data_IF_244236650922
#
_entry.id   IF_244236650922
#
_cell.length_a   1.000
_cell.length_b   1.000
_cell.length_c   1.000
_cell.angle_alpha   90.00
_cell.angle_beta   90.00
_cell.angle_gamma   90.00
#
_symmetry.space_group_name_H-M   'P 1'
#
loop_
_entity.id
_entity.type
_entity.pdbx_description
1 polymer ?
#
# COMPACT_ATOMS: atom_id res chain seq x y z
N UNK A 1 4.98 68.86 -6.06
CA UNK A 1 3.73 69.73 -6.56
C UNK A 1 3.89 69.28 -7.85
N UNK A 2 3.44 69.45 -9.16
CA UNK A 2 2.77 68.18 -9.06
C UNK A 2 2.60 67.62 -10.54
N UNK A 3 1.73 66.74 -10.62
CA UNK A 3 0.57 65.84 -11.92
C UNK A 3 1.67 65.78 -13.19
N UNK A 4 1.41 64.63 -13.74
CA UNK A 4 0.46 63.58 -13.91
C UNK A 4 0.10 62.93 -15.23
N UNK A 5 -0.01 61.92 -15.64
CA UNK A 5 -0.86 61.51 -16.32
C UNK A 5 -0.17 61.18 -17.54
N UNK A 6 -0.27 59.86 -18.55
CA UNK A 6 -0.89 58.99 -19.57
C UNK A 6 -0.28 58.70 -20.42
N UNK A 7 0.74 58.00 -21.43
CA UNK A 7 0.08 57.27 -22.61
C UNK A 7 0.79 55.85 -22.34
N UNK A 8 0.13 55.08 -22.47
CA UNK A 8 0.53 53.81 -23.02
C UNK A 8 -0.85 52.66 -23.11
N UNK A 9 -1.34 53.40 -24.54
CA UNK A 9 -1.91 51.76 -25.48
C UNK A 9 -1.03 51.32 -26.70
N UNK A 10 -0.75 50.10 -27.27
CA UNK A 10 -0.90 49.80 -28.53
C UNK A 10 0.60 49.49 -28.58
N UNK A 11 0.49 48.71 -28.32
CA UNK A 11 1.44 47.50 -29.11
C UNK A 11 0.61 45.94 -29.79
N UNK A 12 0.09 46.22 -31.35
CA UNK A 12 -0.17 45.34 -32.06
C UNK A 12 0.32 43.88 -32.31
N UNK A 13 -0.34 42.61 -32.06
CA UNK A 13 0.75 41.35 -31.81
C UNK A 13 -0.27 40.83 -33.25
N UNK A 14 0.11 40.91 -34.37
CA UNK A 14 -0.17 40.38 -35.83
C UNK A 14 0.53 38.78 -35.52
N UNK A 15 -0.48 37.55 -34.96
CA UNK A 15 -0.51 35.95 -34.92
C UNK A 15 -0.93 35.79 -36.16
N UNK A 16 0.68 35.45 -37.19
CA UNK A 16 0.66 34.67 -38.29
C UNK A 16 0.03 32.86 -38.12
N UNK A 17 -1.50 33.33 -38.48
CA UNK A 17 -2.09 32.10 -39.07
C UNK A 17 -1.27 31.33 -39.71
N UNK A 18 -0.41 30.47 -39.52
CA UNK A 18 -0.16 29.27 -40.58
C UNK A 18 -0.78 28.25 -40.06
N UNK A 19 -1.61 27.25 -41.17
CA UNK A 19 -2.36 26.04 -40.33
C UNK A 19 -0.88 24.94 -40.24
N UNK A 20 -0.69 24.66 -39.11
CA UNK A 20 0.09 23.45 -38.78
C UNK A 20 -0.73 22.49 -39.22
N UNK A 21 0.05 21.38 -39.88
CA UNK A 21 -0.77 20.51 -40.51
C UNK A 21 -0.71 19.12 -38.66
N UNK A 22 -1.78 19.37 -38.03
CA UNK A 22 -1.93 18.79 -37.54
C UNK A 22 -1.81 16.82 -37.79
N UNK A 23 -0.44 16.35 -37.32
CA UNK A 23 -0.25 15.53 -36.93
C UNK A 23 -0.66 14.51 -35.95
N UNK A 24 -1.71 13.37 -36.18
CA UNK A 24 -2.61 12.75 -35.42
C UNK A 24 -1.61 12.26 -34.62
N UNK A 25 -0.09 11.93 -34.41
CA UNK A 25 0.46 11.62 -34.06
C UNK A 25 0.27 12.30 -32.30
N UNK A 26 0.23 11.88 -31.02
CA UNK A 26 0.13 12.43 -29.48
C UNK A 26 -1.15 12.78 -29.23
N UNK A 27 -2.43 12.77 -29.71
CA UNK A 27 -3.89 13.07 -30.28
C UNK A 27 -4.83 13.06 -29.03
N UNK A 28 -4.38 11.48 -28.35
CA UNK A 28 -4.94 10.70 -26.65
C UNK A 28 -3.50 10.89 -26.26
N UNK A 29 -2.61 12.16 -26.08
CA UNK A 29 -1.83 12.40 -24.64
C UNK A 29 -2.29 12.84 -23.16
N UNK A 30 -3.39 13.23 -23.62
CA UNK A 30 -4.13 13.38 -22.41
C UNK A 30 -4.90 12.16 -21.34
N UNK A 31 -5.32 11.54 -22.12
CA UNK A 31 -5.62 9.91 -21.75
C UNK A 31 -4.32 9.24 -21.11
N UNK A 32 -3.32 9.20 -22.08
CA UNK A 32 -2.13 8.36 -21.34
C UNK A 32 -1.64 9.04 -20.18
N UNK A 33 -1.52 10.53 -20.31
CA UNK A 33 -1.09 10.71 -19.03
C UNK A 33 -2.07 10.75 -17.91
N UNK A 34 -3.17 10.97 -17.64
CA UNK A 34 -4.23 10.12 -16.59
C UNK A 34 -3.63 8.86 -16.47
N UNK A 35 -3.18 7.86 -17.19
CA UNK A 35 -3.13 6.13 -17.14
C UNK A 35 -1.43 6.28 -16.29
N UNK A 36 -0.96 7.21 -16.96
CA UNK A 36 0.30 7.33 -16.41
C UNK A 36 0.53 8.05 -14.87
N UNK A 37 -0.47 8.20 -14.41
CA UNK A 37 -0.38 9.44 -13.40
C UNK A 37 -0.96 8.01 -12.40
N UNK A 38 -2.14 7.08 -12.85
CA UNK A 38 -2.66 5.69 -12.18
C UNK A 38 -2.10 5.08 -12.20
N UNK A 39 -0.92 4.67 -13.10
CA UNK A 39 0.18 3.57 -12.71
C UNK A 39 1.11 4.02 -11.98
N UNK A 40 1.55 5.02 -11.90
CA UNK A 40 2.16 5.88 -10.82
C UNK A 40 1.69 5.58 -9.41
N UNK A 41 0.30 5.66 -8.79
CA UNK A 41 0.04 5.30 -8.03
C UNK A 41 -0.24 3.89 -7.32
N UNK A 42 0.07 2.88 -8.35
CA UNK A 42 -0.01 1.70 -8.60
C UNK A 42 1.48 1.26 -8.00
N UNK A 43 2.38 1.80 -8.79
CA UNK A 43 4.05 1.04 -8.51
C UNK A 43 4.37 1.98 -7.47
N UNK A 44 3.99 2.99 -7.09
CA UNK A 44 4.42 3.51 -5.67
C UNK A 44 4.78 2.73 -4.56
N UNK A 45 5.99 2.31 -4.15
CA UNK A 45 5.57 1.86 -2.64
C UNK A 45 5.41 2.25 -1.91
N UNK A 46 4.55 1.82 -0.75
CA UNK A 46 4.10 2.18 0.91
C UNK A 46 5.37 2.16 1.67
N UNK A 47 5.72 2.61 2.33
CA UNK A 47 7.56 2.63 3.15
C UNK A 47 6.80 3.70 4.52
N UNK A 48 5.83 4.13 4.53
CA UNK A 48 5.46 4.99 5.89
C UNK A 48 5.21 4.43 7.62
N UNK A 49 4.96 2.96 7.10
CA UNK A 49 4.30 2.74 8.71
C UNK A 49 5.21 1.21 9.20
N UNK A 50 6.26 1.28 9.06
CA UNK A 50 7.13 0.45 9.68
C UNK A 50 6.99 0.57 10.93
N UNK A 51 7.36 -0.51 12.05
CA UNK A 51 7.77 -0.27 13.03
C UNK A 51 8.86 -1.52 13.55
N UNK A 52 9.90 -0.48 14.02
CA UNK A 52 11.41 -0.95 14.21
C UNK A 52 11.69 -1.14 15.69
N UNK A 53 10.78 -0.16 16.64
CA UNK A 53 10.99 -0.96 17.73
C UNK A 53 10.87 -2.43 18.37
N UNK A 54 11.59 -2.27 19.11
CA UNK A 54 11.52 -3.83 19.95
C UNK A 54 11.34 -4.04 21.38
N UNK A 55 10.24 -3.12 21.78
CA UNK A 55 9.41 -2.98 23.26
C UNK A 55 9.95 -4.66 23.82
N UNK A 56 9.75 -5.57 23.45
CA UNK A 56 9.71 -7.07 23.51
C UNK A 56 11.26 -7.12 24.21
N UNK A 57 12.63 -6.87 23.65
CA UNK A 57 13.84 -6.41 24.12
C UNK A 57 13.76 -5.84 25.60
N UNK A 58 13.72 -5.07 25.83
CA UNK A 58 13.45 -4.38 26.66
C UNK A 58 12.74 -4.73 28.35
N UNK A 59 11.33 -5.15 27.64
CA UNK A 59 11.18 -6.29 28.44
C UNK A 59 11.25 -7.31 29.27
N UNK A 60 12.21 -8.11 27.94
CA UNK A 60 12.45 -9.48 28.67
C UNK A 60 13.89 -9.02 29.45
N UNK A 61 14.50 -7.97 29.64
CA UNK A 61 15.56 -7.37 30.02
C UNK A 61 14.59 -7.09 31.82
N UNK A 62 14.11 -6.54 31.63
CA UNK A 62 12.76 -6.81 32.94
C UNK A 62 12.44 -7.63 33.65
N UNK A 63 11.96 -8.92 32.89
CA UNK A 63 12.28 -10.12 33.42
C UNK A 63 13.65 -10.96 33.72
N UNK A 64 14.58 -10.68 33.03
CA UNK A 64 15.60 -11.28 33.35
C UNK A 64 16.64 -10.39 35.09
N UNK A 65 16.03 -9.04 34.71
CA UNK A 65 16.43 -8.89 36.32
C UNK A 65 14.98 -8.97 37.16
N UNK A 66 14.43 -9.01 37.24
CA UNK A 66 13.20 -9.86 38.05
C UNK A 66 13.63 -11.02 38.55
N UNK A 67 14.48 -11.97 37.50
CA UNK A 67 15.05 -13.52 37.85
C UNK A 67 15.75 -13.03 39.12
N UNK A 68 16.84 -12.26 38.85
CA UNK A 68 18.07 -11.70 39.26
C UNK A 68 17.85 -11.24 41.12
N UNK A 69 16.91 -10.85 40.92
CA UNK A 69 16.50 -10.48 42.95
C UNK A 69 15.49 -11.52 43.46
N UNK A 70 15.48 -12.62 42.53
CA UNK A 70 14.41 -13.53 43.39
C UNK A 70 15.67 -14.55 44.69
N UNK A 71 14.64 -15.10 45.18
CA UNK A 71 15.32 -16.04 46.24
C UNK A 71 16.10 -16.88 45.53
N UNK A 72 17.44 -17.47 46.11
CA UNK A 72 18.07 -18.31 45.36
C UNK A 72 17.38 -19.95 45.15
N UNK A 73 16.49 -20.61 46.49
CA UNK A 73 15.53 -21.44 46.21
C UNK A 73 14.75 -21.19 44.90
N UNK A 74 14.60 -20.32 44.48
CA UNK A 74 13.55 -20.09 43.69
C UNK A 74 14.54 -20.10 42.23
N UNK A 75 15.60 -19.87 42.11
CA UNK A 75 16.28 -19.48 41.02
C UNK A 75 16.89 -20.92 40.53
N UNK A 76 16.76 -21.69 41.54
CA UNK A 76 17.62 -22.84 41.78
C UNK A 76 16.72 -24.00 40.96
N UNK A 77 15.42 -23.56 40.94
CA UNK A 77 14.37 -24.66 40.16
C UNK A 77 14.78 -24.90 38.93
N UNK A 78 15.43 -23.86 38.26
CA UNK A 78 15.80 -24.09 36.72
C UNK A 78 17.27 -24.06 35.96
N UNK A 79 17.69 -25.24 35.27
CA UNK A 79 18.67 -25.35 34.70
C UNK A 79 18.85 -24.76 33.53
N UNK A 80 19.62 -23.42 33.68
CA UNK A 80 20.00 -22.57 32.75
C UNK A 80 20.62 -22.69 31.59
N UNK A 81 21.76 -23.70 31.70
CA UNK A 81 22.82 -24.12 31.09
C UNK A 81 22.11 -24.92 29.70
N UNK A 82 21.07 -25.29 29.49
CA UNK A 82 20.46 -26.23 28.73
C UNK A 82 20.44 -25.24 27.60
N UNK A 83 19.76 -25.75 25.84
CA UNK A 83 19.19 -25.07 25.15
C UNK A 83 17.83 -24.83 25.17
N UNK A 84 17.11 -25.76 26.10
CA UNK A 84 16.16 -26.21 26.22
C UNK A 84 15.46 -25.83 27.72
N UNK A 85 14.10 -25.44 28.01
CA UNK A 85 12.95 -25.26 29.28
C UNK A 85 13.52 -26.34 29.99
N UNK A 86 14.49 -26.45 31.20
CA UNK A 86 14.83 -27.74 32.15
C UNK A 86 14.49 -26.42 33.41
N UNK A 87 14.28 -27.25 34.06
CA UNK A 87 12.83 -28.82 33.88
C UNK A 87 11.90 -28.56 33.07
N UNK A 88 11.20 -29.29 32.18
CA UNK A 88 10.14 -29.06 31.32
C UNK A 88 9.20 -28.54 31.58
N UNK A 89 8.89 -28.89 33.40
CA UNK A 89 7.41 -28.54 33.93
C UNK A 89 7.74 -28.00 35.33
N UNK A 90 7.05 -27.10 35.80
CA UNK A 90 6.98 -26.98 37.32
C UNK A 90 6.91 -28.28 38.30
N UNK A 91 8.02 -27.98 39.62
CA UNK A 91 8.14 -28.97 40.67
C UNK A 91 6.65 -29.39 41.13
N UNK A 92 6.05 -30.19 41.14
CA UNK A 92 4.91 -30.33 41.88
C UNK A 92 4.40 -30.25 43.57
N UNK A 93 5.55 -30.62 44.04
CA UNK A 93 5.89 -30.16 45.33
C UNK A 93 5.92 -28.58 45.74
N UNK A 94 6.12 -27.82 44.79
CA UNK A 94 6.68 -26.69 45.08
C UNK A 94 5.98 -25.22 44.64
N UNK A 95 4.83 -26.40 43.95
CA UNK A 95 3.62 -25.09 43.00
C UNK A 95 2.51 -25.20 43.52
N UNK A 96 2.29 -23.91 44.16
CA UNK A 96 0.61 -23.74 44.92
C UNK A 96 -0.21 -24.58 43.99
N UNK A 97 -0.55 -25.56 45.05
CA UNK A 97 -2.35 -25.86 44.16
C UNK A 97 -3.35 -24.98 43.30
N UNK A 98 -3.74 -23.50 43.77
CA UNK A 98 -4.50 -22.69 42.85
C UNK A 98 -3.67 -22.08 42.12
N UNK A 99 -2.43 -22.03 41.80
CA UNK A 99 -1.58 -21.40 40.85
C UNK A 99 -0.45 -22.15 39.85
N UNK A 100 -1.01 -23.69 39.59
CA UNK A 100 -0.44 -24.65 38.98
C UNK A 100 -0.37 -24.51 37.37
N UNK A 101 -2.03 -23.70 36.91
CA UNK A 101 -2.02 -23.05 35.32
C UNK A 101 -0.97 -21.82 35.15
N UNK A 102 -1.15 -20.63 36.16
CA UNK A 102 -0.14 -19.99 35.60
C UNK A 102 1.10 -20.32 35.95
N UNK A 103 1.79 -20.90 36.65
CA UNK A 103 2.91 -21.94 36.88
C UNK A 103 3.44 -22.44 35.66
N UNK A 104 2.26 -23.21 35.26
CA UNK A 104 2.93 -24.24 34.07
C UNK A 104 2.79 -23.06 32.81
N UNK A 105 1.96 -22.44 32.74
CA UNK A 105 2.37 -21.02 31.34
C UNK A 105 3.82 -20.33 31.32
N UNK A 106 3.61 -19.92 32.51
CA UNK A 106 4.64 -19.05 32.92
C UNK A 106 6.50 -19.35 32.95
N UNK A 107 6.36 -20.75 33.20
CA UNK A 107 7.67 -21.67 33.72
C UNK A 107 8.99 -21.47 32.45
N UNK A 108 8.33 -21.91 30.32
CA UNK A 108 9.20 -21.08 29.77
C UNK A 108 9.85 -19.88 29.56
N UNK A 109 8.77 -18.74 30.09
CA UNK A 109 9.13 -17.65 30.35
C UNK A 109 10.38 -17.51 31.65
N UNK A 110 10.03 -17.48 32.64
CA UNK A 110 11.03 -17.96 33.55
C UNK A 110 12.21 -18.42 33.45
N UNK A 111 12.34 -19.39 32.71
CA UNK A 111 13.42 -19.81 32.68
C UNK A 111 14.02 -19.26 31.07
N UNK A 112 13.73 -18.77 30.07
CA UNK A 112 14.22 -17.71 29.47
C UNK A 112 14.74 -16.88 30.62
N UNK A 113 14.32 -16.09 31.03
CA UNK A 113 14.46 -14.74 31.71
C UNK A 113 15.87 -15.23 32.63
N UNK A 114 15.73 -16.42 33.38
CA UNK A 114 16.86 -17.07 33.96
C UNK A 114 18.39 -17.51 32.89
N UNK A 115 17.91 -17.69 31.57
CA UNK A 115 19.23 -18.05 30.92
C UNK A 115 19.67 -16.88 30.43
N UNK A 116 18.58 -15.90 29.90
CA UNK A 116 19.17 -14.13 29.66
C UNK A 116 20.22 -13.41 30.78
N UNK A 117 19.70 -13.74 32.47
CA UNK A 117 19.70 -13.02 33.57
C UNK A 117 21.36 -14.00 33.17
N UNK A 118 21.70 -15.04 33.42
CA UNK A 118 23.48 -15.51 33.36
C UNK A 118 24.16 -15.36 32.25
N UNK A 119 23.63 -15.12 31.05
CA UNK A 119 24.75 -14.76 29.70
C UNK A 119 24.32 -13.25 30.17
N UNK A 120 23.86 -12.20 30.61
CA UNK A 120 24.35 -10.69 31.01
C UNK A 120 25.15 -10.68 31.55
N UNK A 121 24.91 -11.74 32.80
CA UNK A 121 25.57 -11.44 34.09
C UNK A 121 25.15 -10.29 35.09
N UNK A 122 23.60 -10.27 34.84
CA UNK A 122 22.73 -9.19 35.59
C UNK A 122 22.71 -9.90 37.31
N UNK A 123 22.88 -8.74 38.14
CA UNK A 123 23.05 -9.22 39.42
C UNK A 123 24.47 -9.48 39.95
N UNK A 124 25.90 -9.88 38.81
CA UNK A 124 26.48 -10.82 39.42
C UNK A 124 27.83 -9.80 38.60
N UNK A 125 29.43 -9.53 39.85
CA UNK A 125 30.35 -8.82 39.40
C UNK A 125 30.48 -8.02 39.28
N UNK A 126 31.75 -6.87 38.46
CA UNK A 126 31.81 -5.71 38.46
C UNK A 126 30.77 -5.09 37.17
N UNK A 127 30.02 -5.73 36.75
CA UNK A 127 29.46 -4.98 35.40
C UNK A 127 28.92 -4.00 35.75
N UNK A 128 28.86 -2.28 35.39
CA UNK A 128 28.33 -1.76 35.68
C UNK A 128 27.03 -1.15 35.40
N UNK A 129 26.63 -2.19 34.07
CA UNK A 129 24.63 -2.14 33.20
C UNK A 129 23.91 -2.74 34.69
N UNK A 130 24.04 -3.55 35.51
CA UNK A 130 23.45 -4.61 35.87
C UNK A 130 24.04 -4.87 37.37
N UNK A 131 24.34 -3.83 38.49
CA UNK A 131 25.30 -4.58 39.87
C UNK A 131 24.84 -5.18 40.23
N UNK A 132 25.71 -6.41 41.51
CA UNK A 132 24.54 -6.55 42.68
C UNK A 132 24.19 -6.00 43.59
N UNK A 133 23.13 -6.54 43.91
CA UNK A 133 22.08 -5.96 45.35
C UNK A 133 22.87 -6.78 46.54
N UNK A 134 23.84 -6.18 47.15
CA UNK A 134 24.37 -6.91 48.59
C UNK A 134 22.90 -6.99 49.66
N UNK A 135 22.43 -5.75 50.04
CA UNK A 135 21.63 -5.87 50.68
C UNK A 135 20.37 -6.25 50.63
N UNK A 136 20.14 -7.79 51.41
CA UNK A 136 18.80 -8.39 51.38
C UNK A 136 17.64 -7.74 51.20
N UNK A 137 17.54 -6.61 51.97
CA UNK A 137 16.03 -5.65 52.09
C UNK A 137 16.25 -4.86 50.45
N UNK A 138 17.50 -4.47 50.23
CA UNK A 138 17.40 -4.12 49.03
C UNK A 138 16.37 -4.59 47.50
N UNK A 139 17.15 -6.05 47.77
CA UNK A 139 16.60 -7.06 46.65
C UNK A 139 15.42 -7.28 46.80
N UNK A 140 14.70 -7.60 48.15
CA UNK A 140 13.38 -7.82 47.88
C UNK A 140 12.59 -6.42 47.75
N UNK A 141 13.13 -5.15 48.33
CA UNK A 141 12.26 -4.06 47.22
C UNK A 141 12.50 -4.14 46.26
N UNK A 142 13.80 -3.94 45.47
CA UNK A 142 13.72 -4.66 43.66
C UNK A 142 13.06 -4.75 42.98
N UNK A 143 13.21 -6.73 43.97
CA UNK A 143 12.10 -7.47 43.32
C UNK A 143 10.84 -7.15 43.28
N UNK A 144 10.07 -6.90 44.53
CA UNK A 144 8.58 -5.92 44.00
C UNK A 144 8.86 -4.60 43.30
N UNK A 145 9.15 -4.21 43.03
CA UNK A 145 9.23 -3.37 42.02
C UNK A 145 9.18 -3.69 40.68
N UNK A 146 10.14 -4.83 40.42
CA UNK A 146 9.92 -4.91 39.38
C UNK A 146 8.83 -5.82 38.84
N UNK A 147 8.39 -6.35 40.17
CA UNK A 147 7.14 -7.02 39.71
C UNK A 147 5.78 -6.19 38.83
N UNK A 148 5.73 -5.09 39.90
CA UNK A 148 4.99 -4.09 39.79
C UNK A 148 5.00 -3.40 37.76
N UNK A 149 6.33 -3.44 37.90
CA UNK A 149 6.94 -3.25 36.38
C UNK A 149 6.51 -4.02 35.15
N UNK A 150 6.34 -5.49 35.55
CA UNK A 150 6.57 -6.48 34.52
C UNK A 150 5.06 -6.53 34.54
N UNK A 151 3.64 -6.32 35.18
CA UNK A 151 2.72 -6.62 35.24
C UNK A 151 2.05 -5.22 34.65
N UNK A 152 2.59 -4.18 34.59
CA UNK A 152 2.11 -2.96 33.92
C UNK A 152 2.21 -2.96 32.34
N UNK A 153 4.05 -3.54 32.05
CA UNK A 153 4.38 -3.31 30.76
C UNK A 153 4.19 -4.61 29.95
N UNK A 154 4.06 -5.73 30.46
CA UNK A 154 3.37 -6.82 30.06
C UNK A 154 2.40 -6.87 29.12
N UNK A 155 1.06 -5.77 29.01
CA UNK A 155 -0.42 -5.34 28.90
C UNK A 155 0.28 -4.94 27.20
N UNK A 156 1.51 -3.80 27.21
CA UNK A 156 1.56 -2.36 26.56
C UNK A 156 2.27 -3.64 25.53
N UNK A 157 3.53 -4.45 26.06
CA UNK A 157 4.26 -5.43 24.72
C UNK A 157 3.27 -6.26 24.40
N UNK A 158 2.13 -6.77 24.96
CA UNK A 158 1.26 -7.93 24.16
C UNK A 158 0.80 -7.05 22.98
N UNK A 159 0.17 -5.47 23.17
CA UNK A 159 -0.47 -4.56 22.51
C UNK A 159 0.01 -4.50 20.79
N UNK A 160 1.32 -3.94 21.34
CA UNK A 160 2.28 -3.41 20.65
C UNK A 160 2.78 -4.64 19.11
N UNK A 161 2.78 -5.83 20.14
CA UNK A 161 2.94 -7.29 18.91
C UNK A 161 1.19 -7.01 18.23
N UNK A 162 0.52 -7.31 18.90
CA UNK A 162 -0.75 -7.00 17.88
C UNK A 162 -1.04 -5.99 16.76
N UNK A 163 -0.58 -5.08 17.10
CA UNK A 163 -0.42 -3.79 16.31
C UNK A 163 0.75 -4.08 15.04
N UNK A 164 1.74 -4.40 15.21
CA UNK A 164 2.55 -4.82 14.25
C UNK A 164 2.33 -6.04 13.57
N UNK A 165 1.43 -7.15 14.25
CA UNK A 165 1.19 -8.07 13.01
C UNK A 165 -0.23 -7.60 12.44
N UNK A 166 -1.01 -6.67 12.73
CA UNK A 166 -2.01 -5.74 12.09
C UNK A 166 -1.59 -4.65 11.07
N UNK A 167 -0.53 -4.48 11.53
CA UNK A 167 0.06 -3.61 10.04
C UNK A 167 1.00 -4.51 8.79
N UNK A 168 1.23 -5.50 9.42
CA UNK A 168 1.68 -6.67 8.19
C UNK A 168 0.36 -7.15 7.64
N UNK A 169 -0.64 -7.48 7.92
CA UNK A 169 -1.75 -7.77 7.36
C UNK A 169 -2.43 -6.86 6.27
N UNK A 170 -2.28 -5.70 7.25
CA UNK A 170 -3.07 -4.82 6.56
C UNK A 170 -2.20 -4.00 4.98
N UNK A 171 -0.91 -4.13 5.04
CA UNK A 171 0.32 -3.87 4.24
C UNK A 171 0.10 -4.51 3.15
N UNK A 172 -0.24 -6.24 3.38
CA UNK A 172 -0.27 -7.06 2.22
C UNK A 172 -1.69 -7.05 1.57
N UNK A 173 -3.10 -6.60 2.55
CA UNK A 173 -3.79 -6.18 1.91
C UNK A 173 -3.95 -4.55 0.80
N UNK A 174 -3.37 -3.83 1.45
CA UNK A 174 -2.93 -2.95 0.10
C UNK A 174 -2.30 -3.18 -0.66
N UNK A 175 -1.29 -3.85 -0.98
CA UNK A 175 -0.30 -4.09 -2.20
C UNK A 175 -1.38 -5.09 -2.65
N UNK A 176 -2.41 -5.95 -2.40
CA UNK A 176 -3.05 -6.59 -3.23
C UNK A 176 -4.15 -5.82 -3.86
N UNK A 177 -4.70 -4.51 -2.73
CA UNK A 177 -5.35 -3.79 -3.81
C UNK A 177 -5.04 -2.72 -4.69
N UNK A 178 -3.76 -2.50 -4.47
CA UNK A 178 -3.07 -1.80 -5.65
C UNK A 178 -2.50 -2.59 -6.77
N UNK A 179 -2.66 -4.29 -6.79
CA UNK A 179 -2.08 -4.71 -7.72
C UNK A 179 -3.56 -5.33 -8.04
N UNK A 180 -4.55 -5.06 -7.73
CA UNK A 180 -5.82 -5.73 -8.89
C UNK A 180 -6.77 -4.45 -9.02
N UNK A 181 -6.07 -3.46 -8.86
CA UNK A 181 -6.46 -2.10 -9.15
C UNK A 181 -5.72 -2.02 -10.63
N UNK A 182 -4.02 -2.45 -10.82
CA UNK A 182 -3.22 -2.30 -11.85
C UNK A 182 -3.48 -3.41 -13.01
N UNK A 183 -3.91 -4.44 -12.59
CA UNK A 183 -3.74 -5.97 -13.18
C UNK A 183 -5.35 -6.97 -13.39
N UNK A 184 -6.02 -6.55 -12.57
CA UNK A 184 -7.38 -6.97 -12.14
C UNK A 184 -6.91 -7.85 -11.11
N UNK A 185 -8.56 -8.89 -11.16
CA UNK A 185 -8.45 -9.92 -10.13
C UNK A 185 -8.26 -10.97 -11.34
N UNK A 186 -6.89 -12.02 -10.37
CA UNK A 186 -6.57 -13.04 -10.96
C UNK A 186 -5.16 -12.68 -11.55
N UNK A 187 -4.48 -11.95 -11.96
CA UNK A 187 -3.43 -11.17 -12.36
C UNK A 187 -2.58 -12.32 -12.23
N UNK A 188 -1.36 -13.02 -13.24
CA UNK A 188 -0.71 -13.51 -12.96
C UNK A 188 0.45 -13.11 -14.10
N UNK A 189 1.97 -13.54 -13.52
CA UNK A 189 3.26 -12.94 -13.71
C UNK A 189 3.10 -11.41 -14.01
N UNK A 190 2.68 -10.33 -13.10
CA UNK A 190 2.41 -9.14 -13.27
C UNK A 190 1.92 -8.69 -14.24
N UNK A 191 0.69 -9.42 -15.10
CA UNK A 191 0.26 -9.11 -16.27
C UNK A 191 -1.51 -9.12 -16.08
N UNK A 192 -2.50 -8.58 -16.71
CA UNK A 192 -3.12 -8.27 -16.59
C UNK A 192 -4.46 -9.32 -17.49
N UNK A 193 -4.75 -10.69 -17.18
CA UNK A 193 -5.38 -11.93 -17.14
C UNK A 193 -6.70 -11.78 -17.38
N UNK A 194 -7.51 -12.92 -18.90
CA UNK A 194 -8.72 -12.74 -19.34
C UNK A 194 -9.88 -13.63 -18.25
N UNK A 195 -10.85 -13.53 -18.39
CA UNK A 195 -11.54 -12.45 -18.54
C UNK A 195 -11.97 -11.68 -17.72
N UNK A 196 -10.89 -10.97 -16.60
CA UNK A 196 -10.98 -10.87 -15.48
C UNK A 196 -10.31 -9.52 -15.06
N UNK A 197 -8.84 -9.42 -15.34
CA UNK A 197 -7.98 -8.35 -15.46
C UNK A 197 -8.10 -7.49 -16.91
N UNK A 198 -8.79 -8.34 -18.10
CA UNK A 198 -9.03 -7.61 -19.27
C UNK A 198 -10.05 -8.58 -20.03
N UNK A 199 -10.74 -8.17 -20.49
CA UNK A 199 -11.95 -8.71 -21.19
C UNK A 199 -11.71 -9.50 -22.16
N UNK A 200 -11.11 -9.85 -23.02
CA UNK A 200 -10.41 -10.63 -23.92
C UNK A 200 -8.66 -9.90 -24.23
N UNK A 201 -8.32 -10.80 -25.04
CA UNK A 201 -7.26 -10.49 -26.13
C UNK A 201 -7.14 -10.72 -27.57
N UNK A 202 -8.38 -11.12 -28.07
CA UNK A 202 -8.49 -11.29 -29.72
C UNK A 202 -8.57 -10.66 -30.10
N UNK A 203 -9.10 -9.15 -30.00
CA UNK A 203 -9.50 -8.27 -30.72
C UNK A 203 -9.81 -6.95 -29.68
N UNK A 204 -9.39 -5.77 -30.52
CA UNK A 204 -10.07 -4.21 -29.58
C UNK A 204 -11.50 -4.38 -29.16
N UNK A 205 -12.57 -4.95 -30.30
CA UNK A 205 -13.66 -4.71 -29.47
C UNK A 205 -14.69 -5.52 -28.67
N UNK A 206 -13.63 -6.67 -28.88
CA UNK A 206 -13.48 -7.96 -27.73
C UNK A 206 -13.13 -7.65 -26.37
N UNK A 207 -12.24 -6.57 -26.39
CA UNK A 207 -11.18 -6.46 -25.26
C UNK A 207 -11.96 -4.58 -24.51
N UNK A 208 -12.13 -3.96 -25.19
CA UNK A 208 -12.61 -2.53 -25.57
C UNK A 208 -13.90 -1.75 -25.67
N UNK A 209 -14.56 -2.65 -26.48
CA UNK A 209 -15.97 -2.56 -26.85
C UNK A 209 -17.18 -2.15 -25.70
N UNK A 210 -18.08 -2.05 -25.77
CA UNK A 210 -19.01 -1.18 -24.53
C UNK A 210 -19.10 -2.06 -23.91
N UNK A 211 -19.27 -1.44 -22.53
CA UNK A 211 -19.19 -2.36 -21.23
C UNK A 211 -18.20 -3.16 -20.76
N UNK A 212 -17.08 -3.10 -21.79
CA UNK A 212 -15.63 -4.55 -20.97
C UNK A 212 -14.86 -3.14 -20.51
N UNK A 213 -14.62 -2.39 -20.57
CA UNK A 213 -13.34 -1.71 -19.62
C UNK A 213 -13.92 -1.51 -18.15
N UNK A 214 -12.51 -0.67 -17.67
CA UNK A 214 -13.14 -0.77 -16.00
C UNK A 214 -12.35 -2.51 -15.28
N UNK A 215 -12.28 -2.92 -15.80
CA UNK A 215 -11.66 -3.96 -15.86
C UNK A 215 -10.51 -4.32 -14.43
N UNK A 216 -9.18 -3.65 -15.20
CA UNK A 216 -8.15 -3.16 -14.58
C UNK A 216 -7.54 -1.64 -15.45
N UNK A 217 -6.41 -1.08 -14.78
CA UNK A 217 -6.02 0.45 -15.55
C UNK A 217 -5.36 -0.13 -16.75
N UNK A 218 -4.26 -1.40 -16.57
CA UNK A 218 -3.28 -1.92 -17.69
C UNK A 218 -4.37 -2.40 -18.93
N UNK A 219 -5.62 -3.22 -19.08
CA UNK A 219 -6.29 -3.15 -19.91
C UNK A 219 -7.42 -2.02 -20.88
N UNK A 220 -7.38 -0.54 -19.43
CA UNK A 220 -8.16 0.57 -19.97
C UNK A 220 -6.84 1.49 -20.75
N UNK A 221 -5.64 1.16 -20.33
CA UNK A 221 -4.47 1.69 -21.20
C UNK A 221 -4.22 1.04 -22.22
N UNK A 222 -3.79 -0.68 -22.24
CA UNK A 222 -4.03 -0.58 -23.72
C UNK A 222 -5.12 -0.33 -24.72
N UNK A 223 -6.60 -0.42 -24.17
CA UNK A 223 -7.82 0.17 -25.11
C UNK A 223 -7.40 1.40 -25.25
N UNK A 224 -6.51 2.27 -24.96
CA UNK A 224 -6.82 4.06 -24.74
C UNK A 224 -5.38 3.82 -26.00
N UNK A 225 -4.46 3.38 -26.26
CA UNK A 225 -3.59 3.19 -26.52
C UNK A 225 -3.06 2.09 -27.97
N UNK A 226 -3.61 1.03 -28.09
CA UNK A 226 -3.59 0.34 -29.21
C UNK A 226 -5.37 0.30 -29.84
N UNK A 227 -5.02 0.79 -31.70
CA UNK A 227 -6.24 0.82 -32.47
C UNK A 227 -6.35 -0.54 -33.18
N UNK A 228 -7.40 -0.53 -34.36
CA UNK A 228 -7.85 -1.97 -34.79
C UNK A 228 -7.65 -1.32 -36.23
N UNK A 229 -7.25 0.05 -37.02
CA UNK A 229 -6.94 0.52 -38.33
C UNK A 229 -5.64 0.68 -39.02
N UNK A 230 -5.25 1.42 -37.69
CA UNK A 230 -3.28 2.19 -38.24
C UNK A 230 -2.18 1.80 -36.62
N UNK A 231 -1.25 1.81 -37.33
CA UNK A 231 -0.10 2.44 -36.38
C UNK A 231 0.39 3.73 -35.62
N UNK A 232 -0.60 4.52 -36.22
CA UNK A 232 -0.57 5.57 -35.58
C UNK A 232 -0.21 6.36 -34.15
N UNK A 233 0.91 6.52 -33.75
CA UNK A 233 1.41 6.78 -32.00
C UNK A 233 0.49 8.34 -31.75
N UNK A 234 -0.96 8.20 -31.95
CA UNK A 234 -2.01 8.85 -30.97
C UNK A 234 -1.94 8.57 -29.29
N UNK A 235 -1.20 7.61 -28.99
CA UNK A 235 -1.30 7.89 -27.29
C UNK A 235 0.14 8.50 -26.90
N UNK A 236 1.18 8.17 -27.63
CA UNK A 236 2.53 8.49 -27.13
C UNK A 236 3.35 8.42 -28.32
N UNK A 237 4.51 9.63 -28.54
CA UNK A 237 5.46 9.31 -29.22
C UNK A 237 6.09 8.22 -28.94
N UNK A 238 6.62 7.77 -27.80
CA UNK A 238 7.34 6.57 -27.24
C UNK A 238 6.43 5.22 -27.09
N UNK A 239 5.29 5.16 -27.58
CA UNK A 239 4.87 3.79 -27.66
C UNK A 239 4.75 3.31 -29.43
N UNK A 240 4.77 2.55 -29.75
CA UNK A 240 4.25 1.99 -31.01
C UNK A 240 2.94 1.13 -31.00
N UNK A 241 1.67 1.50 -31.37
CA UNK A 241 0.60 0.87 -30.98
C UNK A 241 0.50 -0.26 -31.77
N UNK A 242 -0.72 -1.49 -30.90
CA UNK A 242 -0.78 -2.71 -32.23
C UNK A 242 -1.74 -2.82 -32.94
N UNK A 243 -1.86 -2.75 -34.38
CA UNK A 243 -3.12 -3.06 -35.11
C UNK A 243 -4.35 -4.26 -34.55
N UNK A 244 -5.02 -4.14 -33.22
CA UNK A 244 -5.79 -4.95 -32.72
C UNK A 244 -6.88 -5.69 -33.43
N UNK A 245 -6.56 -6.23 -34.63
CA UNK A 245 -7.43 -6.58 -35.06
C UNK A 245 -7.56 -8.64 -35.10
N UNK A 246 -6.69 -8.69 -34.29
CA UNK A 246 -6.29 -9.90 -33.21
C UNK A 246 -5.72 -10.73 -32.44
N UNK A 247 -5.15 -11.21 -31.94
CA UNK A 247 -4.31 -11.47 -30.54
C UNK A 247 -3.37 -10.34 -30.45
N UNK A 248 -3.41 -9.69 -28.94
CA UNK A 248 -2.51 -8.82 -28.89
C UNK A 248 -1.11 -9.73 -27.94
N UNK A 249 -0.38 -9.57 -27.93
CA UNK A 249 0.86 -9.33 -26.34
C UNK A 249 0.70 -8.52 -25.54
N UNK A 250 -0.18 -8.79 -24.80
CA UNK A 250 0.04 -8.44 -23.47
C UNK A 250 0.98 -8.14 -23.00
N UNK A 251 1.94 -8.88 -23.00
CA UNK A 251 3.36 -9.12 -22.09
C UNK A 251 4.26 -7.78 -22.71
N UNK A 252 4.54 -8.02 -23.83
CA UNK A 252 4.80 -6.83 -24.68
C UNK A 252 4.26 -5.45 -24.68
N UNK A 253 3.59 -5.45 -24.91
CA UNK A 253 2.49 -4.25 -25.22
C UNK A 253 2.03 -3.30 -23.31
N UNK A 254 2.27 -4.14 -22.37
CA UNK A 254 2.01 -3.66 -21.52
C UNK A 254 3.37 -3.42 -21.01
N UNK A 255 4.29 -4.25 -20.95
CA UNK A 255 5.37 -3.31 -20.61
C UNK A 255 6.51 -1.78 -21.27
N UNK A 256 6.19 -1.92 -22.70
CA UNK A 256 6.27 -0.63 -23.55
C UNK A 256 5.30 0.50 -22.94
N UNK A 257 4.19 -0.12 -22.80
CA UNK A 257 3.18 1.44 -21.95
C UNK A 257 3.82 1.77 -20.68
N UNK A 258 4.25 0.88 -19.93
CA UNK A 258 4.88 1.09 -18.70
C UNK A 258 5.96 2.18 -18.49
N UNK A 259 6.69 1.65 -20.02
CA UNK A 259 8.08 2.20 -20.19
C UNK A 259 8.12 3.44 -21.21
N UNK A 260 6.39 4.04 -21.35
CA UNK A 260 6.22 5.08 -22.10
C UNK A 260 5.95 6.47 -21.09
N UNK A 261 5.60 5.99 -20.42
CA UNK A 261 5.47 6.99 -18.86
C UNK A 261 6.77 7.82 -18.33
N UNK A 262 6.86 8.69 -18.64
CA UNK A 262 7.94 9.54 -18.22
C UNK A 262 7.58 10.49 -17.22
N UNK A 263 7.73 10.63 -15.94
CA UNK A 263 7.64 11.46 -14.83
C UNK A 263 8.33 10.94 -13.40
N UNK A 264 9.01 11.49 -12.71
CA UNK A 264 9.55 10.96 -11.54
C UNK A 264 8.24 10.37 -10.83
N UNK A 265 8.33 9.58 -9.96
CA UNK A 265 7.64 9.10 -9.03
C UNK A 265 7.73 9.51 -8.13
N UNK A 266 6.09 9.90 -6.73
CA UNK A 266 6.79 10.11 -5.65
C UNK A 266 7.16 9.04 -5.08
N UNK A 267 8.45 10.04 -3.97
CA UNK A 267 8.87 9.07 -3.63
C UNK A 267 8.39 7.75 -2.00
N UNK A 268 7.42 8.36 -1.85
CA UNK A 268 5.95 7.17 -1.24
C UNK A 268 4.70 7.48 -1.37
N UNK A 269 4.04 6.49 -1.44
CA UNK A 269 2.55 6.08 -2.13
C UNK A 269 2.01 7.27 -0.45
N UNK A 270 0.70 7.96 -0.64
CA UNK A 270 -0.26 8.31 -0.06
C UNK A 270 -1.81 8.10 -0.47
N UNK A 271 -2.44 8.76 0.43
CA UNK A 271 -3.49 8.40 0.42
C UNK A 271 -4.05 9.39 -0.45
N UNK A 272 -3.77 10.41 0.29
CA UNK A 272 -4.05 12.16 -0.91
C UNK A 272 -3.11 11.78 -2.77
N UNK A 273 -2.54 11.32 -3.03
CA UNK A 273 -2.08 11.07 -3.96
C UNK A 273 -2.87 10.23 -4.63
N UNK A 274 -3.39 8.91 -4.13
CA UNK A 274 -4.26 8.31 -4.83
C UNK A 274 -5.43 9.03 -5.20
N UNK A 275 -6.60 9.85 -4.44
CA UNK A 275 -6.97 10.47 -4.55
C UNK A 275 -6.76 11.89 -5.14
N UNK A 276 -5.60 12.36 -5.37
CA UNK A 276 -5.57 13.25 -6.86
C UNK A 276 -5.48 12.83 -8.26
N UNK A 277 -4.87 11.13 -8.07
CA UNK A 277 -4.83 10.55 -9.43
C UNK A 277 -6.29 10.35 -9.90
N UNK A 278 -7.03 9.75 -9.19
CA UNK A 278 -8.65 9.56 -9.09
C UNK A 278 -9.63 11.19 -9.33
N UNK A 279 -9.14 12.29 -9.14
CA UNK A 279 -9.48 13.62 -9.26
C UNK A 279 -8.88 14.25 -11.07
N UNK A 280 -7.68 13.46 -11.09
CA UNK A 280 -7.32 13.88 -12.87
C UNK A 280 -8.02 12.68 -13.64
N UNK A 281 -8.12 11.96 -12.85
CA UNK A 281 -8.77 11.01 -14.40
C UNK A 281 -10.41 11.48 -14.51
N UNK A 282 -11.15 11.55 -13.00
CA UNK A 282 -12.29 12.13 -13.08
C UNK A 282 -12.80 13.41 -13.99
N UNK A 283 -11.68 14.64 -13.57
CA UNK A 283 -11.73 15.58 -14.46
C UNK A 283 -11.30 15.38 -16.03
N UNK A 284 -10.79 14.40 -16.75
CA UNK A 284 -10.45 14.14 -18.00
C UNK A 284 -11.83 13.45 -18.82
N UNK A 285 -12.68 12.61 -18.09
CA UNK A 285 -13.67 12.51 -18.69
C UNK A 285 -14.72 13.41 -19.56
N UNK A 286 -14.82 12.60 -20.26
CA UNK A 286 -15.90 13.80 -21.25
C UNK A 286 -17.15 13.19 -21.18
N UNK A 287 -18.28 14.36 -21.05
CA UNK A 287 -19.43 13.68 -21.51
C UNK A 287 -20.34 14.47 -21.79
N UNK A 288 -20.76 13.63 -23.26
CA UNK A 288 -21.70 14.27 -24.13
C UNK A 288 -22.95 13.41 -24.50
N UNK A 289 -23.94 14.00 -25.22
CA UNK A 289 -24.53 13.30 -25.49
C UNK A 289 -25.01 13.08 -27.26
N UNK A 290 -24.75 12.13 -27.51
CA UNK A 290 -24.96 11.12 -28.98
C UNK A 290 -26.52 10.11 -29.26
N UNK A 291 -27.06 10.56 -30.13
CA UNK A 291 -28.67 10.18 -30.27
C UNK A 291 -29.17 9.59 -29.33
N UNK A 292 -29.12 10.90 -28.23
CA UNK A 292 -30.10 10.57 -26.92
C UNK A 292 -29.83 9.31 -26.04
N UNK A 293 -28.04 8.96 -25.91
CA UNK A 293 -26.95 8.59 -25.00
C UNK A 293 -26.25 9.42 -24.35
N UNK A 294 -26.33 9.51 -23.25
CA UNK A 294 -25.25 9.86 -22.28
C UNK A 294 -24.00 9.34 -22.59
N UNK A 295 -22.77 9.67 -23.29
CA UNK A 295 -21.70 8.93 -23.46
C UNK A 295 -20.54 9.54 -22.06
N UNK A 296 -19.99 8.77 -21.35
CA UNK A 296 -18.89 9.33 -20.68
C UNK A 296 -17.29 8.28 -21.14
N UNK A 297 -16.75 8.76 -21.60
CA UNK A 297 -15.44 8.73 -22.27
C UNK A 297 -13.85 9.14 -21.83
N UNK A 298 -13.11 8.36 -21.84
CA UNK A 298 -11.98 9.05 -21.61
C UNK A 298 -10.66 8.69 -22.97
N UNK A 299 -10.32 9.64 -23.77
CA UNK A 299 -9.76 9.56 -25.12
C UNK A 299 -10.43 10.14 -26.42
N UNK A 300 -9.75 10.00 -27.63
CA UNK A 300 -10.29 10.18 -29.10
C UNK A 300 -11.21 9.94 -29.14
N UNK A 301 -12.37 10.61 -29.59
CA UNK A 301 -13.37 10.51 -30.22
C UNK A 301 -14.31 11.64 -30.98
N UNK A 302 -14.04 11.53 -32.35
CA UNK A 302 -14.75 12.54 -33.07
C UNK A 302 -16.40 12.66 -32.65
N UNK A 303 -17.14 11.29 -32.51
CA UNK A 303 -18.55 11.47 -32.18
C UNK A 303 -18.81 10.41 -31.27
N UNK A 304 -17.96 10.45 -30.22
CA UNK A 304 -18.24 10.08 -28.82
C UNK A 304 -18.33 8.55 -28.79
N UNK A 305 -18.11 7.90 -29.88
CA UNK A 305 -17.82 6.35 -29.70
C UNK A 305 -16.52 5.79 -29.90
N UNK A 306 -16.40 4.76 -28.91
CA UNK A 306 -15.00 4.10 -28.82
C UNK A 306 -15.01 3.02 -29.54
N UNK A 307 -15.02 2.87 -30.76
CA UNK A 307 -14.65 1.38 -31.85
C UNK A 307 -13.57 1.28 -31.76
N UNK A 308 -11.92 1.87 -31.46
CA UNK A 308 -10.89 1.31 -31.97
C UNK A 308 -10.30 2.18 -33.17
N UNK A 309 -10.90 2.94 -33.68
CA UNK A 309 -10.28 3.63 -35.21
C UNK A 309 -9.60 4.57 -35.03
N UNK A 310 -8.74 4.83 -36.07
CA UNK A 310 -7.79 5.99 -35.36
C UNK A 310 -8.12 7.36 -35.05
N UNK A 311 -9.57 7.75 -35.24
CA UNK A 311 -10.26 9.05 -34.79
C UNK A 311 -11.01 8.81 -33.72
N UNK A 312 -11.12 7.61 -32.94
CA UNK A 312 -12.24 6.90 -31.71
C UNK A 312 -11.25 5.70 -31.17
N UNK A 313 -10.21 6.42 -30.75
CA UNK A 313 -9.34 5.40 -29.81
C UNK A 313 -9.67 6.33 -28.57
N UNK A 314 -10.71 5.51 -27.43
CA UNK A 314 -11.21 6.21 -26.14
C UNK A 314 -11.22 4.73 -25.88
N UNK A 315 -11.79 5.20 -23.74
CA UNK A 315 -12.34 4.07 -23.46
C UNK A 315 -13.99 4.46 -22.99
N UNK A 316 -14.80 3.77 -22.95
CA UNK A 316 -16.33 3.91 -22.46
C UNK A 316 -16.40 3.01 -21.20
N UNK A 317 -16.49 4.06 -20.14
CA UNK A 317 -17.22 4.42 -19.23
C UNK A 317 -18.87 4.65 -18.60
N UNK A 318 -19.00 4.70 -20.22
CA UNK A 318 -21.07 5.16 -19.91
C UNK A 318 -21.78 4.50 -18.91
N UNK A 319 -21.29 2.76 -19.13
CA UNK A 319 -22.42 1.84 -17.95
C UNK A 319 -22.51 2.26 -16.62
N UNK A 320 -21.13 2.86 -16.14
CA UNK A 320 -20.79 2.94 -14.59
C UNK A 320 -21.43 4.37 -14.02
N UNK A 321 -22.11 5.26 -15.15
CA UNK A 321 -22.86 6.67 -15.04
C UNK A 321 -24.23 6.76 -15.71
N UNK A 322 -24.91 5.37 -16.10
CA UNK A 322 -26.11 5.22 -16.61
C UNK A 322 -26.73 5.21 -14.86
N UNK A 323 -27.57 5.84 -14.59
CA UNK A 323 -28.48 5.86 -12.81
C UNK A 323 -29.50 4.92 -13.02
N UNK A 324 -29.97 4.16 -14.34
CA UNK A 324 -31.15 3.21 -14.18
C UNK A 324 -30.80 1.59 -13.96
N UNK A 325 -29.34 1.35 -13.75
CA UNK A 325 -28.28 0.19 -13.78
C UNK A 325 -28.02 0.16 -12.51
N UNK A 326 -27.85 1.18 -11.43
CA UNK A 326 -27.35 1.40 -10.06
C UNK A 326 -26.29 1.42 -10.11
N UNK A 327 -25.32 1.64 -11.61
CA UNK A 327 -23.88 2.03 -11.47
C UNK A 327 -23.80 3.07 -11.32
N UNK A 328 -22.83 3.35 -10.20
CA UNK A 328 -22.02 4.93 -10.33
C UNK A 328 -20.59 4.61 -10.28
N UNK A 329 -20.42 6.06 -10.32
CA UNK A 329 -18.83 5.97 -10.95
C UNK A 329 -17.58 5.53 -9.98
N UNK A 330 -17.74 5.33 -9.03
CA UNK A 330 -17.01 4.50 -7.48
C UNK A 330 -17.47 3.01 -7.91
N UNK A 331 -18.43 2.77 -8.60
CA UNK A 331 -18.22 0.67 -9.12
C UNK A 331 -17.60 0.09 -10.34
N UNK A 332 -16.63 1.32 -10.74
CA UNK A 332 -15.46 1.30 -12.08
C UNK A 332 -14.40 0.10 -10.64
N UNK A 333 -14.42 -1.39 -11.60
CA UNK A 333 -13.39 -2.34 -10.19
C UNK A 333 -12.26 -1.62 -9.67
N UNK A 334 -11.82 -1.31 -11.09
CA UNK A 334 -9.88 -0.83 -10.35
C UNK A 334 -9.85 0.37 -9.62
N UNK A 335 -11.18 1.34 -9.73
CA UNK A 335 -11.08 2.65 -9.03
C UNK A 335 -11.74 2.39 -7.73
N UNK A 336 -12.36 1.21 -7.54
CA UNK A 336 -12.85 0.70 -5.85
C UNK A 336 -11.88 0.47 -5.28
N UNK A 337 -11.01 0.10 -6.07
CA UNK A 337 -9.49 -0.67 -5.35
C UNK A 337 -8.68 0.19 -4.78
N UNK A 338 -8.51 0.82 -5.79
CA UNK A 338 -7.94 2.73 -5.26
C UNK A 338 -8.49 3.09 -4.17
N UNK A 339 -10.08 3.35 -4.13
CA UNK A 339 -10.38 3.93 -3.26
C UNK A 339 -10.30 3.44 -1.82
N UNK A 340 -10.29 1.71 -1.97
CA UNK A 340 -9.88 0.67 -0.52
C UNK A 340 -8.37 0.66 -0.13
N UNK A 341 -7.74 0.82 -0.92
CA UNK A 341 -6.15 1.51 -0.54
C UNK A 341 -6.30 2.84 -0.31
N UNK A 342 -6.32 3.59 -0.67
CA UNK A 342 -6.20 5.12 0.11
C UNK A 342 -6.77 5.07 1.90
N UNK A 343 -8.20 4.33 1.75
CA UNK A 343 -8.53 3.73 3.14
C UNK A 343 -7.07 2.99 4.01
N UNK A 344 -6.60 2.04 3.36
CA UNK A 344 -6.03 1.36 3.90
C UNK A 344 -5.13 1.98 4.78
N UNK A 345 -3.94 3.12 3.95
CA UNK A 345 -3.31 3.39 4.07
C UNK A 345 -3.54 4.57 5.20
N UNK A 346 -4.48 5.61 5.45
CA UNK A 346 -4.96 6.36 6.42
C UNK A 346 -5.05 5.19 7.42
N UNK A 347 -5.18 3.69 7.71
CA UNK A 347 -5.74 3.04 8.62
C UNK A 347 -4.03 2.63 9.47
N UNK A 348 -3.60 2.79 7.95
CA UNK A 348 -1.60 1.61 8.60
C UNK A 348 -1.00 3.35 8.95
N UNK A 349 -1.05 4.06 8.73
CA UNK A 349 -0.95 5.59 9.68
C UNK A 349 -0.95 6.00 11.19
N UNK A 350 -2.54 5.47 11.30
CA UNK A 350 -3.00 5.34 12.12
C UNK A 350 -2.46 4.19 13.41
N UNK A 351 -2.39 2.95 13.02
CA UNK A 351 -1.88 2.03 13.36
C UNK A 351 -0.59 2.39 13.95
N UNK A 352 0.20 2.89 13.00
CA UNK A 352 1.95 3.07 13.11
C UNK A 352 2.02 4.11 14.29
N UNK A 353 0.80 5.09 14.30
CA UNK A 353 1.15 5.92 15.52
C UNK A 353 0.65 5.18 16.88
N UNK A 354 -0.34 4.67 16.83
CA UNK A 354 -0.92 4.03 17.76
C UNK A 354 0.07 2.65 18.25
N UNK A 355 1.75 2.05 17.59
CA UNK A 355 2.62 0.95 18.07
C UNK A 355 3.81 2.06 18.04
N UNK A 356 4.00 3.14 18.18
CA UNK A 356 5.23 4.48 18.38
C UNK A 356 4.78 4.66 19.85
N UNK A 357 3.24 4.68 20.11
CA UNK A 357 3.21 5.31 21.50
C UNK A 357 2.89 4.21 22.35
N UNK A 358 2.69 2.93 21.91
CA UNK A 358 2.83 1.86 22.86
C UNK A 358 4.60 1.48 22.98
N UNK A 359 5.43 1.84 22.51
CA UNK A 359 6.65 1.43 22.00
C UNK A 359 7.44 2.40 23.15
N UNK A 360 7.32 4.04 23.42
CA UNK A 360 7.53 4.92 23.89
C UNK A 360 7.08 4.55 25.63
#
# INVERSE_FOLDING_TARGET
MALSMWLNHSALTVAALLPLAETAANDNAAAHRVYCDLLTVTTTPYTASNLNDEPSTAFNTILAMNFSTSSDDWTAMFDTSQEEVSPKKPPEGKTPATDKETWAKMWPEWWAAGGRCVTEKMGKGDKTAYPPISKPAQKRQAHRELQKLIDATRQLVTQYQTVKTDLKTKKAQLDSYLTEALLGEGNTAGLPTAPKGIAAVTSWANACGANLPGKSIAADFLCACNNNADTTKQCSPLYTPHTWTSNIDVNTKWLLLKSSCKKPFPAALSAAAIHGALAAFAAQLQHKDNAGTKHTILGLSGDHQCTGAADKLCVDYTAYFDKTTGHTATKIPWKEKLEKAAATITELEAKALEGRNLAR
#
